data_IF_857890827830
#
_entry.id   IF_857890827830
#
_cell.length_a   1.000
_cell.length_b   1.000
_cell.length_c   1.000
_cell.angle_alpha   90.00
_cell.angle_beta   90.00
_cell.angle_gamma   90.00
#
_symmetry.space_group_name_H-M   'P 1'
#
loop_
_entity.id
_entity.type
_entity.pdbx_description
1 polymer ?
#
# COMPACT_ATOMS: atom_id res chain seq x y z
N UNK A 1 -61.28 -15.59 -33.69
CA UNK A 1 -59.54 -16.43 -33.85
C UNK A 1 -58.67 -15.68 -32.87
N UNK A 2 -57.45 -16.71 -32.06
CA UNK A 2 -56.58 -15.91 -30.96
C UNK A 2 -55.30 -15.39 -32.23
N UNK A 3 -54.90 -14.66 -31.29
CA UNK A 3 -53.80 -14.17 -31.74
C UNK A 3 -52.68 -13.13 -31.03
N UNK A 4 -52.63 -13.46 -29.62
CA UNK A 4 -52.08 -12.73 -28.47
C UNK A 4 -50.31 -13.06 -29.32
N UNK A 5 -49.50 -12.70 -29.20
CA UNK A 5 -47.97 -12.82 -29.30
C UNK A 5 -47.68 -11.61 -28.57
N UNK A 6 -46.71 -11.66 -27.28
CA UNK A 6 -45.42 -11.31 -26.49
C UNK A 6 -44.85 -10.69 -27.02
N UNK A 7 -44.28 -9.16 -26.66
CA UNK A 7 -43.02 -8.98 -27.18
C UNK A 7 -42.53 -8.34 -25.95
N UNK A 8 -42.09 -8.49 -25.42
CA UNK A 8 -41.21 -7.82 -23.77
C UNK A 8 -40.67 -9.32 -23.17
N UNK A 9 -39.61 -9.65 -23.47
CA UNK A 9 -38.40 -9.98 -23.00
C UNK A 9 -37.33 -10.13 -23.28
N UNK A 10 -36.48 -9.27 -24.32
CA UNK A 10 -34.85 -9.41 -24.45
C UNK A 10 -34.39 -8.71 -23.72
N UNK A 11 -34.92 -7.26 -23.20
CA UNK A 11 -33.52 -6.14 -22.87
C UNK A 11 -33.29 -6.67 -21.39
N UNK A 12 -33.88 -7.49 -20.60
CA UNK A 12 -33.38 -7.85 -19.09
C UNK A 12 -31.97 -8.72 -19.05
N UNK A 13 -31.10 -9.43 -20.31
CA UNK A 13 -30.13 -10.32 -19.95
C UNK A 13 -29.12 -9.37 -20.42
N UNK A 14 -28.51 -8.42 -21.32
CA UNK A 14 -27.90 -8.07 -21.59
C UNK A 14 -27.16 -6.99 -20.43
N UNK A 15 -28.24 -6.29 -19.56
CA UNK A 15 -27.66 -5.25 -18.45
C UNK A 15 -26.84 -6.32 -17.32
N UNK A 16 -27.41 -7.27 -17.33
CA UNK A 16 -27.07 -8.39 -16.33
C UNK A 16 -25.47 -8.81 -16.51
N UNK A 17 -25.14 -8.79 -17.37
CA UNK A 17 -24.09 -9.56 -18.16
C UNK A 17 -22.82 -8.52 -17.78
N UNK A 18 -22.99 -7.26 -18.39
CA UNK A 18 -22.14 -6.31 -18.07
C UNK A 18 -21.35 -5.66 -16.94
N UNK A 19 -22.72 -6.23 -15.99
CA UNK A 19 -22.37 -5.79 -14.60
C UNK A 19 -21.89 -7.47 -13.44
N UNK A 20 -21.94 -8.30 -14.31
CA UNK A 20 -21.31 -9.28 -13.53
C UNK A 20 -19.81 -9.48 -14.18
N UNK A 21 -19.60 -8.79 -15.08
CA UNK A 21 -18.65 -8.47 -15.92
C UNK A 21 -17.38 -7.92 -15.18
N UNK A 22 -18.00 -6.74 -14.85
CA UNK A 22 -17.46 -5.54 -13.99
C UNK A 22 -17.33 -6.01 -12.77
N UNK A 23 -18.16 -6.45 -11.84
CA UNK A 23 -17.95 -7.16 -10.84
C UNK A 23 -16.33 -8.13 -10.40
N UNK A 24 -16.40 -8.77 -11.71
CA UNK A 24 -15.47 -9.83 -11.96
C UNK A 24 -13.81 -9.27 -11.97
N UNK A 25 -14.39 -8.20 -12.51
CA UNK A 25 -12.70 -7.46 -12.87
C UNK A 25 -12.00 -6.99 -11.96
N UNK A 26 -13.24 -6.14 -10.98
CA UNK A 26 -12.69 -5.33 -9.75
C UNK A 26 -12.59 -6.44 -9.18
N UNK A 27 -13.01 -7.48 -8.53
CA UNK A 27 -12.72 -8.32 -8.01
C UNK A 27 -11.28 -9.02 -7.83
N UNK A 28 -10.57 -9.10 -9.07
CA UNK A 28 -9.57 -9.61 -9.72
C UNK A 28 -8.37 -8.60 -9.43
N UNK A 29 -8.79 -7.13 -9.49
CA UNK A 29 -8.11 -6.24 -8.87
C UNK A 29 -7.85 -5.63 -7.91
N UNK A 30 -8.75 -6.00 -7.40
CA UNK A 30 -8.21 -6.12 -5.26
C UNK A 30 -7.80 -7.19 -4.89
N UNK A 31 -7.67 -8.40 -5.55
CA UNK A 31 -6.77 -9.57 -4.87
C UNK A 31 -5.65 -9.13 -5.46
N UNK A 32 -4.98 -8.95 -6.72
CA UNK A 32 -3.89 -8.23 -7.53
C UNK A 32 -3.37 -7.55 -6.68
N UNK A 33 -4.17 -6.21 -5.79
CA UNK A 33 -3.59 -5.08 -4.56
C UNK A 33 -3.26 -5.52 -3.46
N UNK A 34 -3.55 -7.10 -3.19
CA UNK A 34 -3.20 -7.59 -1.80
C UNK A 34 -2.06 -8.44 -1.97
N UNK A 35 -2.44 -8.99 -2.74
CA UNK A 35 -0.94 -9.96 -3.58
C UNK A 35 0.31 -8.76 -3.60
N UNK A 36 0.05 -7.71 -4.25
CA UNK A 36 1.39 -6.89 -4.18
C UNK A 36 1.70 -6.53 -3.46
N UNK A 37 0.81 -6.15 -2.12
CA UNK A 37 0.97 -5.89 -0.59
C UNK A 37 2.08 -6.61 0.04
N UNK A 38 1.37 -7.92 -0.13
CA UNK A 38 2.34 -9.33 0.44
C UNK A 38 3.64 -8.96 0.02
N UNK A 39 3.54 -9.04 -1.37
CA UNK A 39 5.01 -8.71 -2.00
C UNK A 39 5.85 -7.53 -1.64
N UNK A 40 5.17 -6.74 -1.71
CA UNK A 40 5.89 -5.24 -0.65
C UNK A 40 6.56 -5.90 0.88
N UNK A 41 5.61 -6.75 1.29
CA UNK A 41 6.38 -6.46 2.99
C UNK A 41 7.06 -7.61 3.00
N UNK A 42 6.93 -8.84 1.99
CA UNK A 42 7.77 -10.01 1.69
C UNK A 42 9.71 -9.46 0.93
N UNK A 43 9.43 -8.40 0.17
CA UNK A 43 10.60 -7.74 -0.01
C UNK A 43 11.36 -6.53 0.80
N UNK A 44 10.25 -6.40 1.65
CA UNK A 44 10.83 -6.06 2.74
C UNK A 44 11.76 -6.42 4.24
N UNK A 45 11.07 -7.53 4.49
CA UNK A 45 11.83 -8.03 5.39
C UNK A 45 12.72 -8.92 5.00
N UNK A 46 12.94 -9.36 3.64
CA UNK A 46 14.11 -9.97 3.05
C UNK A 46 15.24 -8.72 3.40
N UNK A 47 14.98 -7.12 2.54
CA UNK A 47 16.11 -6.31 2.72
C UNK A 47 16.24 -6.15 4.36
N UNK A 48 15.60 -6.66 5.50
CA UNK A 48 15.79 -6.07 6.66
C UNK A 48 16.21 -7.34 7.30
N UNK A 49 16.47 -8.88 6.65
CA UNK A 49 17.48 -9.49 7.22
C UNK A 49 18.85 -9.98 6.51
N UNK A 50 18.99 -9.06 5.35
CA UNK A 50 20.51 -8.12 4.77
C UNK A 50 20.90 -7.26 5.26
N UNK A 51 20.54 -6.28 5.38
CA UNK A 51 20.71 -5.16 6.76
C UNK A 51 21.50 -5.86 7.78
N UNK A 52 20.34 -6.76 8.59
CA UNK A 52 21.26 -7.20 10.23
C UNK A 52 22.17 -8.24 9.83
N UNK A 53 22.22 -9.22 8.30
CA UNK A 53 23.61 -10.14 8.63
C UNK A 53 24.73 -9.91 7.67
N UNK A 54 25.08 -8.89 6.94
CA UNK A 54 25.81 -8.83 6.12
C UNK A 54 26.16 -7.19 5.53
N UNK A 55 26.63 -6.72 6.21
CA UNK A 55 27.02 -5.37 5.29
C UNK A 55 27.52 -4.64 4.11
N UNK A 56 28.22 -5.83 3.83
CA UNK A 56 28.58 -5.29 2.34
C UNK A 56 27.77 -6.20 1.07
N UNK A 57 26.63 -5.96 1.17
CA UNK A 57 25.81 -6.50 0.01
C UNK A 57 24.95 -5.09 -0.82
N UNK A 58 25.45 -4.41 -1.33
CA UNK A 58 24.99 -3.00 -1.42
C UNK A 58 24.06 -3.21 -2.95
N UNK A 59 24.22 -4.28 -3.58
CA UNK A 59 23.65 -4.23 -4.77
C UNK A 59 22.20 -5.04 -4.74
N UNK A 60 22.24 -5.88 -3.67
CA UNK A 60 21.24 -6.76 -3.00
C UNK A 60 20.45 -5.95 -2.32
N UNK A 61 20.77 -4.97 -1.68
CA UNK A 61 19.69 -3.77 -0.98
C UNK A 61 19.13 -3.28 -1.99
N UNK A 62 20.28 -2.50 -2.92
CA UNK A 62 19.35 -2.10 -3.93
C UNK A 62 18.52 -2.82 -4.80
N UNK A 63 18.60 -4.20 -4.75
CA UNK A 63 17.66 -4.78 -5.76
C UNK A 63 16.06 -4.88 -5.00
N UNK A 64 16.53 -5.05 -3.41
CA UNK A 64 15.10 -5.17 -2.60
C UNK A 64 14.81 -3.69 -2.90
N UNK A 65 15.27 -2.45 -2.65
CA UNK A 65 14.73 -1.34 -2.68
C UNK A 65 13.62 -1.20 -4.27
N UNK A 66 14.37 -1.38 -5.28
CA UNK A 66 13.80 -1.41 -6.72
C UNK A 66 12.43 -2.00 -6.81
N UNK A 67 12.71 -3.57 -6.14
CA UNK A 67 11.26 -4.57 -6.29
C UNK A 67 10.25 -4.02 -5.36
N UNK A 68 10.27 -3.09 -3.76
CA UNK A 68 9.61 -2.45 -3.61
C UNK A 68 8.84 -1.20 -4.25
N UNK A 69 9.74 -0.48 -4.58
CA UNK A 69 9.38 0.74 -5.52
C UNK A 69 8.30 0.43 -6.32
N UNK A 70 8.58 -1.09 -7.52
CA UNK A 70 8.11 -1.49 -8.56
C UNK A 70 6.25 -1.91 -8.42
N UNK A 71 6.86 -2.56 -7.21
CA UNK A 71 5.30 -3.17 -6.32
C UNK A 71 4.15 -2.24 -5.78
N UNK A 72 4.84 -0.60 -4.85
CA UNK A 72 4.19 0.25 -4.49
C UNK A 72 3.67 1.13 -5.46
N UNK A 73 4.47 1.40 -6.84
CA UNK A 73 4.03 2.08 -8.08
C UNK A 73 2.57 1.41 -8.48
N UNK A 74 2.73 -0.22 -8.91
CA UNK A 74 1.87 -0.79 -9.25
C UNK A 74 0.28 -0.95 -8.34
N UNK A 75 0.96 -0.72 -6.89
CA UNK A 75 -0.55 -1.10 -5.73
C UNK A 75 -0.98 0.28 -6.37
N UNK A 76 -0.35 1.29 -6.34
CA UNK A 76 -0.56 3.08 -6.35
C UNK A 76 -1.65 2.83 -7.76
N UNK A 77 -1.18 2.70 -9.06
CA UNK A 77 -1.55 2.38 -10.39
C UNK A 77 -3.33 1.40 -9.84
N UNK A 78 -3.11 0.59 -9.35
CA UNK A 78 -4.47 -0.03 -9.15
C UNK A 78 -5.11 0.62 -8.17
N UNK A 79 -4.75 1.26 -7.07
CA UNK A 79 -5.71 2.39 -6.51
C UNK A 79 -6.18 3.41 -6.84
N UNK A 80 -5.36 4.05 -8.07
CA UNK A 80 -6.26 5.65 -8.68
C UNK A 80 -6.93 4.31 -9.81
N UNK A 81 -6.60 3.47 -10.39
CA UNK A 81 -7.58 2.53 -11.06
C UNK A 81 -9.00 2.28 -10.87
N UNK A 82 -9.03 2.59 -9.50
CA UNK A 82 -10.29 2.05 -8.70
C UNK A 82 -11.02 3.29 -8.39
N UNK A 83 -10.76 4.53 -8.03
CA UNK A 83 -10.83 5.76 -7.82
C UNK A 83 -11.16 6.61 -9.11
N UNK A 84 -10.80 6.10 -10.53
CA UNK A 84 -11.10 6.48 -12.23
C UNK A 84 -12.23 5.72 -12.20
N UNK A 85 -12.42 4.53 -11.79
CA UNK A 85 -13.99 3.84 -12.34
C UNK A 85 -15.44 3.46 -11.27
N UNK A 86 -15.01 4.44 -10.34
CA UNK A 86 -15.91 4.35 -9.06
C UNK A 86 -16.42 5.62 -8.44
N UNK A 87 -15.32 6.19 -8.81
CA UNK A 87 -15.50 7.67 -8.51
C UNK A 87 -15.17 7.84 -7.32
N UNK A 88 -14.20 6.96 -6.49
CA UNK A 88 -14.54 6.26 -5.34
C UNK A 88 -13.56 5.40 -4.64
N UNK A 89 -12.76 5.19 -3.48
CA UNK A 89 -12.15 4.24 -3.33
C UNK A 89 -12.83 3.30 -2.26
N UNK A 90 -12.39 2.04 -1.74
CA UNK A 90 -13.01 1.50 -0.67
C UNK A 90 -12.16 1.38 0.26
N UNK A 91 -12.32 1.51 1.80
CA UNK A 91 -11.03 2.11 2.69
C UNK A 91 -10.02 0.60 3.03
N UNK A 92 -10.86 -0.51 2.85
CA UNK A 92 -9.04 -1.51 2.59
C UNK A 92 -8.49 -1.32 1.55
N UNK A 93 -8.72 -0.17 0.15
CA UNK A 93 -8.10 -0.48 -0.67
C UNK A 93 -6.69 0.81 -0.28
N UNK A 94 -7.74 1.88 0.39
CA UNK A 94 -6.79 2.89 1.02
C UNK A 94 -5.61 2.83 1.74
N UNK A 95 -6.12 1.32 2.97
CA UNK A 95 -5.40 1.13 4.02
C UNK A 95 -4.24 0.59 3.43
N UNK A 96 -4.23 -0.40 2.08
CA UNK A 96 -3.08 -1.11 1.24
C UNK A 96 -2.40 -0.37 0.82
N UNK A 97 -2.98 0.70 0.22
CA UNK A 97 -2.01 1.76 -0.72
C UNK A 97 -1.28 2.75 0.31
N UNK A 98 -1.69 3.00 1.77
CA UNK A 98 -1.33 3.53 2.90
C UNK A 98 -0.06 2.51 3.51
N UNK A 99 -0.05 1.46 3.44
CA UNK A 99 0.81 0.40 4.22
C UNK A 99 1.72 0.42 3.28
N UNK A 100 1.77 0.22 1.97
CA UNK A 100 2.77 0.29 1.05
C UNK A 100 3.55 1.48 1.03
N UNK A 101 2.84 2.80 0.85
CA UNK A 101 3.95 3.92 1.27
C UNK A 101 4.96 3.99 2.24
N UNK A 102 4.18 3.21 3.67
CA UNK A 102 4.92 3.19 4.68
C UNK A 102 6.21 2.01 4.46
N UNK A 103 5.89 1.68 3.84
CA UNK A 103 6.88 0.12 3.87
C UNK A 103 8.05 1.09 2.85
N UNK A 104 7.39 1.40 1.93
CA UNK A 104 8.81 1.81 0.79
C UNK A 104 9.17 3.11 1.63
N UNK A 105 8.45 4.04 2.29
CA UNK A 105 9.19 5.30 3.45
C UNK A 105 10.35 4.49 4.44
N UNK A 106 10.05 3.04 5.46
CA UNK A 106 10.77 2.75 5.79
C UNK A 106 11.86 1.92 4.99
N UNK A 107 12.24 1.45 3.49
CA UNK A 107 13.30 1.25 2.77
C UNK A 107 13.74 2.55 2.63
N UNK A 108 13.57 3.63 2.00
CA UNK A 108 13.90 5.07 2.08
C UNK A 108 14.69 5.34 3.24
N UNK A 109 14.51 4.99 4.21
CA UNK A 109 14.98 5.53 5.60
C UNK A 109 16.25 4.79 6.18
N UNK A 110 16.26 3.18 5.80
CA UNK A 110 17.21 2.46 6.27
C UNK A 110 18.68 2.77 5.48
N UNK A 111 17.93 3.37 4.16
CA UNK A 111 18.99 3.78 3.35
C UNK A 111 19.58 5.15 3.33
N UNK A 112 18.63 5.78 4.01
CA UNK A 112 19.19 7.58 3.83
C UNK A 112 20.76 7.76 4.62
N UNK A 113 21.55 7.20 4.85
CA UNK A 113 22.92 7.07 5.61
C UNK A 113 23.74 6.65 4.04
N UNK A 114 23.24 6.46 2.90
CA UNK A 114 23.91 6.01 1.94
C UNK A 114 23.52 6.91 1.12
N UNK A 115 22.18 7.25 0.51
CA UNK A 115 21.83 8.70 -0.45
C UNK A 115 20.68 9.52 0.69
N UNK A 116 21.24 10.85 0.87
CA UNK A 116 20.50 11.55 1.69
C UNK A 116 19.12 11.70 0.78
N UNK A 117 18.93 11.90 -0.39
CA UNK A 117 17.48 12.09 -0.54
C UNK A 117 16.83 11.15 -0.50
N UNK A 118 17.16 10.13 0.26
CA UNK A 118 16.61 8.92 0.28
C UNK A 118 15.28 9.75 1.83
N UNK A 119 15.92 10.37 2.30
CA UNK A 119 14.84 11.04 4.06
C UNK A 119 14.11 11.51 3.20
N UNK A 120 13.91 12.47 2.05
CA UNK A 120 12.97 13.49 1.61
C UNK A 120 11.89 12.76 0.64
N UNK A 121 12.23 11.43 0.18
CA UNK A 121 11.52 10.50 -0.38
C UNK A 121 10.54 9.89 0.96
N UNK A 122 11.15 9.37 1.71
CA UNK A 122 10.85 8.61 2.94
C UNK A 122 9.51 9.55 3.88
N UNK A 123 9.64 10.88 3.54
CA UNK A 123 8.91 11.58 4.33
C UNK A 123 7.77 11.94 3.24
N UNK A 124 8.12 11.84 1.79
CA UNK A 124 6.95 12.43 1.06
C UNK A 124 6.07 11.20 0.95
N UNK A 125 5.94 9.71 1.05
CA UNK A 125 5.29 8.57 1.02
C UNK A 125 4.88 8.40 2.65
N UNK A 126 5.57 8.94 3.32
CA UNK A 126 4.68 8.77 4.71
C UNK A 126 4.03 10.21 4.90
N UNK A 127 3.60 11.24 4.27
CA UNK A 127 3.01 12.15 4.01
C UNK A 127 1.59 11.77 3.21
N UNK A 128 1.64 11.16 1.98
CA UNK A 128 0.97 10.58 1.45
C UNK A 128 0.25 9.61 1.76
N UNK A 129 0.71 8.41 2.54
CA UNK A 129 0.03 7.29 3.28
C UNK A 129 -0.43 8.14 4.48
N UNK A 130 -0.34 9.29 5.25
CA UNK A 130 -0.98 10.03 6.31
C UNK A 130 -2.24 10.42 5.52
N UNK A 131 -2.26 11.20 4.40
CA UNK A 131 -3.32 11.85 3.53
C UNK A 131 -4.14 10.75 3.02
N UNK A 132 -4.02 9.98 2.63
CA UNK A 132 -5.00 8.34 2.26
C UNK A 132 -5.33 7.92 3.72
N UNK A 133 -4.86 7.85 4.98
CA UNK A 133 -5.35 7.63 6.06
C UNK A 133 -6.27 8.62 6.88
N UNK A 134 -5.85 10.49 6.51
CA UNK A 134 -7.21 11.09 6.80
C UNK A 134 -8.59 11.22 6.63
N UNK A 135 -8.67 10.76 4.88
CA UNK A 135 -9.99 10.97 4.19
C UNK A 135 -11.21 9.80 5.04
N UNK A 136 -10.88 9.05 5.36
CA UNK A 136 -11.70 8.14 6.35
C UNK A 136 -11.76 7.33 7.42
N UNK A 137 -11.50 8.28 8.92
CA UNK A 137 -11.25 6.67 9.88
C UNK A 137 -12.02 7.75 10.67
N UNK A 138 -12.83 6.40 11.85
CA UNK A 138 -13.58 5.97 13.12
C UNK A 138 -12.53 5.62 13.39
N UNK A 139 -10.97 4.67 13.17
CA UNK A 139 -9.89 4.36 13.50
C UNK A 139 -8.24 4.80 12.82
N UNK A 140 -7.28 5.29 13.56
CA UNK A 140 -6.41 5.52 12.74
C UNK A 140 -5.68 4.70 12.57
N UNK A 141 -4.93 4.50 11.07
CA UNK A 141 -4.82 3.60 10.19
C UNK A 141 -3.43 2.80 10.56
N UNK A 142 -2.66 4.03 11.56
CA UNK A 142 -1.53 3.88 12.52
C UNK A 142 -1.83 3.07 13.36
N UNK A 143 -3.33 2.88 13.96
CA UNK A 143 -3.19 1.76 15.38
C UNK A 143 -4.00 0.34 14.47
N UNK A 144 -3.76 0.29 13.69
CA UNK A 144 -3.77 -1.18 12.88
C UNK A 144 -3.16 -1.88 12.92
N UNK A 145 -3.65 -3.32 12.96
CA UNK A 145 -2.56 -4.58 12.94
C UNK A 145 -1.95 -5.02 11.52
N UNK A 146 -0.75 -5.00 10.97
CA UNK A 146 -0.01 -5.57 10.19
C UNK A 146 -0.54 -7.03 10.05
N UNK A 147 -1.20 -7.36 8.67
CA UNK A 147 -1.39 -8.53 8.13
C UNK A 147 -0.31 -9.98 8.08
N UNK A 148 1.16 -8.87 8.35
CA UNK A 148 2.43 -10.15 8.38
C UNK A 148 3.12 -9.46 9.85
N UNK A 149 4.04 -10.83 10.06
CA UNK A 149 5.52 -10.11 11.04
C UNK A 149 5.79 -9.11 10.19
N UNK A 150 6.52 -8.10 11.10
CA UNK A 150 7.60 -7.22 10.08
C UNK A 150 8.37 -7.04 11.22
N UNK A 151 10.08 -7.31 10.79
CA UNK A 151 11.59 -6.75 11.48
C UNK A 151 12.09 -6.20 11.30
N UNK A 152 12.23 -4.93 12.39
CA UNK A 152 13.20 -4.03 12.25
C UNK A 152 14.43 -3.96 13.12
N UNK A 153 15.20 -4.32 12.59
CA UNK A 153 16.90 -4.66 13.50
C UNK A 153 16.59 -5.83 13.94
N UNK A 154 16.45 -5.65 15.13
CA UNK A 154 16.26 -6.92 16.47
C UNK A 154 14.28 -6.90 17.01
N UNK A 155 14.01 -5.93 16.51
CA UNK A 155 12.52 -5.65 16.92
C UNK A 155 11.21 -6.14 16.32
N UNK A 156 10.55 -7.14 16.66
CA UNK A 156 9.19 -7.84 15.59
C UNK A 156 8.02 -6.61 16.10
N UNK A 157 7.57 -6.31 15.19
CA UNK A 157 6.01 -5.04 14.98
C UNK A 157 4.91 -6.00 14.46
N UNK A 158 3.73 -5.89 15.23
CA UNK A 158 2.41 -6.49 14.74
C UNK A 158 1.64 -5.56 14.76
N UNK A 159 1.81 -3.91 15.03
CA UNK A 159 1.29 -3.06 14.39
C UNK A 159 1.73 -2.23 13.96
N UNK A 160 0.81 -1.31 13.41
CA UNK A 160 1.58 -0.08 12.63
C UNK A 160 1.83 0.93 13.64
N UNK A 161 1.25 1.12 14.44
CA UNK A 161 1.73 2.34 15.34
C UNK A 161 3.11 1.90 16.35
N UNK A 162 3.30 0.49 16.71
CA UNK A 162 3.97 0.38 17.32
C UNK A 162 5.63 0.59 16.32
N UNK A 163 5.83 0.07 15.33
CA UNK A 163 6.51 0.63 14.19
C UNK A 163 6.91 1.52 14.31
N UNK A 164 5.78 2.45 13.93
CA UNK A 164 6.11 3.80 14.49
C UNK A 164 6.42 4.87 15.50
N UNK A 165 6.25 4.14 16.36
CA UNK A 165 6.43 5.25 18.04
C UNK A 165 7.38 4.37 18.38
N UNK A 166 8.33 4.01 18.29
CA UNK A 166 9.31 3.32 18.34
C UNK A 166 10.68 4.63 18.53
N UNK A 167 10.25 5.03 19.42
CA UNK A 167 10.68 6.54 20.14
C UNK A 167 12.80 6.44 20.39
N UNK A 168 12.67 5.25 20.61
CA UNK A 168 14.41 4.87 21.02
C UNK A 168 15.33 4.29 20.03
N UNK A 169 15.16 4.18 18.45
CA UNK A 169 15.64 4.50 17.04
C UNK A 169 14.53 5.43 16.58
N UNK A 170 15.54 6.34 16.43
CA UNK A 170 15.57 7.17 15.24
C UNK A 170 14.33 7.33 14.08
N UNK A 171 13.14 7.05 14.71
CA UNK A 171 12.17 7.28 13.60
C UNK A 171 12.09 9.27 13.24
N UNK A 172 12.76 9.25 12.30
CA UNK A 172 12.81 10.57 11.65
C UNK A 172 11.56 11.34 10.92
N UNK A 173 10.62 10.19 11.05
CA UNK A 173 9.34 10.87 10.53
C UNK A 173 8.39 11.13 11.16
N UNK A 174 8.65 12.07 12.67
CA UNK A 174 8.16 12.58 13.40
C UNK A 174 8.77 14.08 12.74
N UNK A 175 10.38 14.46 12.38
CA UNK A 175 10.91 15.52 11.46
C UNK A 175 9.79 15.87 10.84
N UNK A 176 9.53 14.62 9.92
CA UNK A 176 8.48 15.06 8.23
C UNK A 176 7.34 15.84 9.10
N UNK A 177 6.98 15.62 10.09
CA UNK A 177 5.77 16.96 10.92
C UNK A 177 6.18 17.83 10.86
N UNK A 178 7.91 18.02 11.52
CA UNK A 178 8.25 19.24 12.15
C UNK A 178 8.51 20.05 10.70
N UNK A 179 9.14 20.06 9.12
CA UNK A 179 9.28 20.33 8.20
C UNK A 179 8.10 21.20 7.40
N UNK A 180 6.59 20.77 7.63
CA UNK A 180 5.34 21.11 7.38
C UNK A 180 5.09 22.30 7.72
N UNK A 181 5.87 23.45 8.54
CA UNK A 181 5.37 24.56 9.34
C UNK A 181 5.94 25.55 9.31
N UNK A 182 6.87 25.47 7.83
CA UNK A 182 7.26 26.93 7.08
C UNK A 182 6.25 27.27 5.89
#
# INVERSE_FOLDING_TARGET
MRGIIFGFGFSLLLGGITTLHAQAVEMQLEQQMVALERDVVRAYNELQKFLHEDTRRGPELLAFESLINVYVEEVLKLYDTFWRIKGATLESQQNIAARCLIFRSLTYLERAREDPANYEKACDDYKKALHLAENNLKEPLLSTKLPYEVWIGSKLYLRLADLLDSRDKNFQMLDCFRMSKK
#
